data_IF_266173174841
#
_entry.id   IF_266173174841
#
_cell.length_a   1.000
_cell.length_b   1.000
_cell.length_c   1.000
_cell.angle_alpha   90.00
_cell.angle_beta   90.00
_cell.angle_gamma   90.00
#
_symmetry.space_group_name_H-M   'P 1'
#
loop_
_entity.id
_entity.type
_entity.pdbx_description
1 polymer ?
#
# COMPACT_ATOMS: atom_id res chain seq x y z
N UNK A 1 1.43 -23.87 -12.71
CA UNK A 1 0.38 -23.13 -12.59
C UNK A 1 0.23 -22.89 -13.81
N UNK A 2 -1.24 -22.62 -14.40
CA UNK A 2 -1.45 -22.58 -15.58
C UNK A 2 -1.34 -21.17 -16.08
N UNK A 3 -0.75 -20.56 -17.08
CA UNK A 3 -0.46 -19.38 -17.61
C UNK A 3 -1.99 -17.81 -17.27
N UNK A 4 -3.15 -18.96 -17.40
CA UNK A 4 -4.12 -18.06 -17.54
C UNK A 4 -4.58 -17.50 -16.34
N UNK A 5 -3.88 -18.51 -14.86
CA UNK A 5 -3.92 -17.95 -13.72
C UNK A 5 -3.49 -16.86 -12.81
N UNK A 6 -2.04 -16.76 -13.55
CA UNK A 6 -1.14 -15.67 -13.45
C UNK A 6 -1.53 -14.52 -14.26
N UNK A 7 -2.26 -14.51 -15.41
CA UNK A 7 -2.77 -13.28 -16.04
C UNK A 7 -3.79 -12.59 -15.59
N UNK A 8 -4.55 -13.61 -15.08
CA UNK A 8 -5.79 -13.17 -14.03
C UNK A 8 -5.75 -12.65 -12.49
N UNK A 9 -4.40 -13.18 -12.09
CA UNK A 9 -3.83 -12.47 -11.00
C UNK A 9 -3.37 -10.89 -11.02
N UNK A 10 -2.13 -11.00 -12.22
CA UNK A 10 -1.71 -9.75 -12.68
C UNK A 10 -2.92 -8.64 -13.08
N UNK A 11 -3.60 -9.10 -13.66
CA UNK A 11 -4.97 -8.39 -13.83
C UNK A 11 -5.83 -7.80 -12.96
N UNK A 12 -6.01 -8.18 -11.92
CA UNK A 12 -6.47 -8.07 -10.27
C UNK A 12 -5.06 -6.87 -9.93
N UNK A 13 -4.68 -7.40 -9.72
CA UNK A 13 -3.29 -6.36 -9.05
C UNK A 13 -3.14 -4.79 -10.00
N UNK A 14 -3.27 -5.28 -11.21
CA UNK A 14 -2.79 -4.01 -12.08
C UNK A 14 -4.08 -2.68 -12.05
N UNK A 15 -5.46 -3.63 -12.01
CA UNK A 15 -6.47 -2.44 -11.65
C UNK A 15 -6.78 -2.27 -10.60
N UNK A 16 -6.24 -3.17 -9.15
CA UNK A 16 -6.46 -2.25 -8.16
C UNK A 16 -5.08 -1.45 -7.98
N UNK A 17 -4.14 -1.62 -8.50
CA UNK A 17 -2.85 -0.30 -8.44
C UNK A 17 -3.70 1.16 -8.67
N UNK A 18 -3.89 0.50 -10.21
CA UNK A 18 -4.56 2.02 -10.81
C UNK A 18 -5.69 2.58 -10.24
N UNK A 19 -6.28 2.03 -9.37
CA UNK A 19 -7.34 2.64 -8.93
C UNK A 19 -7.31 3.31 -7.44
N UNK A 20 -5.76 2.60 -6.75
CA UNK A 20 -5.28 3.28 -5.95
C UNK A 20 -4.55 4.18 -6.20
N UNK A 21 -3.97 4.48 -7.40
CA UNK A 21 -2.82 5.53 -7.91
C UNK A 21 -3.97 7.08 -8.25
N UNK A 22 -5.03 6.38 -9.23
CA UNK A 22 -6.46 7.26 -8.83
C UNK A 22 -6.68 8.29 -6.86
N UNK A 23 -6.87 7.45 -6.51
CA UNK A 23 -7.08 7.66 -5.30
C UNK A 23 -6.80 8.32 -4.18
N UNK A 24 -5.12 8.13 -4.45
CA UNK A 24 -3.35 8.80 -3.83
C UNK A 24 -4.28 10.00 -4.52
N UNK A 25 -3.94 10.09 -6.10
CA UNK A 25 -4.03 11.80 -6.64
C UNK A 25 -5.64 12.49 -6.19
N UNK A 26 -6.57 11.98 -6.00
CA UNK A 26 -7.78 12.28 -5.55
C UNK A 26 -7.32 12.90 -4.23
N UNK A 27 -6.73 12.73 -3.55
CA UNK A 27 -6.32 12.37 -1.76
C UNK A 27 -5.42 13.88 -1.92
N UNK A 28 -4.51 13.58 -2.55
CA UNK A 28 -3.04 14.41 -2.47
C UNK A 28 -3.69 16.33 -3.08
N UNK A 29 -4.42 15.93 -4.13
CA UNK A 29 -5.31 16.94 -4.72
C UNK A 29 -6.27 17.96 -3.40
N UNK A 30 -7.06 16.83 -2.93
CA UNK A 30 -7.68 17.44 -1.58
C UNK A 30 -7.16 18.28 -0.31
N UNK A 31 -6.18 17.42 -0.17
CA UNK A 31 -4.92 17.96 1.02
C UNK A 31 -4.75 19.30 0.64
N UNK A 32 -4.32 19.29 -0.97
CA UNK A 32 -3.40 20.68 -1.15
C UNK A 32 -4.17 21.67 -1.34
N UNK A 33 -5.85 21.55 -1.55
CA UNK A 33 -6.98 22.57 -1.56
C UNK A 33 -6.62 23.39 0.07
N UNK A 34 -6.10 22.52 1.19
CA UNK A 34 -6.82 22.64 2.61
C UNK A 34 -5.72 24.27 2.78
N UNK A 35 -5.17 24.20 1.98
CA UNK A 35 -4.04 25.39 2.00
C UNK A 35 -4.03 26.33 0.40
N UNK A 36 -3.97 25.73 -0.52
CA UNK A 36 -3.88 26.38 -1.58
C UNK A 36 -5.36 26.52 -2.34
N UNK A 37 -6.34 27.42 -2.32
CA UNK A 37 -7.58 27.16 -2.96
C UNK A 37 -7.93 26.62 -4.49
N UNK A 38 -7.34 25.78 -5.23
CA UNK A 38 -7.27 25.41 -6.76
C UNK A 38 -8.10 24.49 -6.90
N UNK A 39 -8.31 24.69 -8.24
CA UNK A 39 -9.26 23.63 -8.60
C UNK A 39 -8.79 21.87 -8.18
N UNK A 40 -10.08 21.10 -8.02
CA UNK A 40 -9.14 19.95 -7.69
C UNK A 40 -8.47 18.94 -9.02
N UNK A 41 -9.70 19.60 -9.98
CA UNK A 41 -8.93 19.30 -11.57
C UNK A 41 -7.58 19.47 -11.54
N UNK A 42 -7.57 20.57 -11.70
CA UNK A 42 -5.76 21.25 -11.99
C UNK A 42 -5.18 20.43 -10.89
N UNK A 43 -5.33 20.20 -9.58
CA UNK A 43 -4.49 19.63 -8.89
C UNK A 43 -3.90 18.31 -8.97
N UNK A 44 -5.09 17.23 -9.42
CA UNK A 44 -4.96 16.06 -10.14
C UNK A 44 -4.07 15.75 -10.69
N UNK A 45 -4.66 16.57 -12.33
CA UNK A 45 -3.23 16.78 -13.32
C UNK A 45 -1.93 17.36 -13.21
N UNK A 46 -1.63 18.66 -12.23
CA UNK A 46 -0.31 18.85 -11.50
C UNK A 46 0.57 17.94 -11.55
N UNK A 47 -0.28 17.13 -10.18
CA UNK A 47 0.40 16.09 -9.35
C UNK A 47 0.78 14.87 -10.02
N UNK A 48 -0.16 14.18 -11.10
CA UNK A 48 0.02 13.00 -12.03
C UNK A 48 0.97 13.60 -12.85
N UNK A 49 0.85 14.78 -13.27
CA UNK A 49 1.93 15.28 -14.35
C UNK A 49 3.56 15.42 -13.81
N UNK A 50 3.54 15.43 -12.26
CA UNK A 50 4.65 15.54 -11.79
C UNK A 50 5.51 14.35 -11.34
N UNK A 51 4.91 13.29 -10.97
CA UNK A 51 4.95 11.96 -10.74
C UNK A 51 5.15 10.90 -11.98
N UNK A 52 4.55 11.36 -13.59
CA UNK A 52 4.93 10.32 -14.24
C UNK A 52 6.22 11.20 -14.60
N UNK A 53 6.33 12.79 -14.72
CA UNK A 53 7.63 13.09 -15.17
C UNK A 53 9.18 12.91 -14.32
N UNK A 54 8.56 12.85 -12.98
CA UNK A 54 9.85 12.23 -12.02
C UNK A 54 10.00 11.05 -12.25
N UNK A 55 8.72 9.88 -12.34
CA UNK A 55 9.19 8.16 -12.56
C UNK A 55 9.95 7.71 -14.07
N UNK A 56 10.04 9.10 -14.56
CA UNK A 56 10.61 8.82 -16.15
C UNK A 56 12.46 9.54 -16.11
N UNK A 57 12.37 10.31 -15.49
CA UNK A 57 13.44 11.29 -15.69
C UNK A 57 14.19 11.02 -14.23
N UNK A 58 14.00 10.42 -12.70
CA UNK A 58 14.60 10.32 -11.53
C UNK A 58 14.55 9.18 -11.34
N UNK A 59 15.92 8.27 -11.09
CA UNK A 59 16.08 7.10 -10.85
C UNK A 59 15.36 7.24 -9.01
N UNK A 60 14.29 6.12 -9.20
CA UNK A 60 13.50 6.14 -7.87
C UNK A 60 14.46 6.31 -6.47
N UNK A 61 15.19 5.31 -6.21
CA UNK A 61 16.25 5.77 -4.53
C UNK A 61 16.71 6.71 -4.52
N UNK A 62 16.53 8.03 -5.46
CA UNK A 62 17.31 9.35 -5.42
C UNK A 62 16.13 10.06 -4.48
N UNK A 63 15.23 10.31 -5.02
CA UNK A 63 13.95 10.99 -4.41
C UNK A 63 13.63 9.99 -3.19
N UNK A 64 13.20 8.88 -3.28
CA UNK A 64 12.39 7.98 -1.91
C UNK A 64 13.22 8.62 -0.87
N UNK A 65 14.25 8.68 -0.76
CA UNK A 65 15.17 9.19 0.36
C UNK A 65 14.80 10.61 1.20
N UNK A 66 14.76 11.50 -0.15
CA UNK A 66 14.29 12.72 0.63
C UNK A 66 12.86 12.46 0.72
N UNK A 67 11.89 12.02 0.21
CA UNK A 67 10.13 11.85 0.39
C UNK A 67 9.59 10.70 1.61
N UNK A 68 10.78 10.22 2.33
CA UNK A 68 10.64 9.44 3.04
C UNK A 68 10.54 10.29 4.47
N UNK A 69 10.89 11.68 4.59
CA UNK A 69 11.06 12.36 5.57
C UNK A 69 9.94 13.09 5.51
N UNK A 70 9.20 13.22 4.55
CA UNK A 70 7.55 13.68 4.40
C UNK A 70 6.77 12.50 4.95
N UNK A 71 7.06 11.69 5.12
CA UNK A 71 6.41 10.46 5.80
C UNK A 71 6.40 10.69 7.50
N UNK A 72 7.46 10.92 7.60
CA UNK A 72 7.33 11.62 9.33
C UNK A 72 6.28 12.43 10.00
N UNK A 73 6.04 13.18 8.94
CA UNK A 73 4.67 14.04 9.75
C UNK A 73 3.37 12.87 9.70
N UNK A 74 3.64 11.72 9.50
CA UNK A 74 2.27 10.60 9.90
C UNK A 74 2.41 10.50 11.59
N UNK A 75 3.76 10.22 12.16
CA UNK A 75 4.06 10.12 13.45
C UNK A 75 3.56 11.02 14.37
N UNK A 76 2.81 12.65 13.83
CA UNK A 76 1.78 13.56 14.51
C UNK A 76 0.80 12.79 14.76
N UNK A 77 0.13 11.81 14.31
CA UNK A 77 -0.68 10.90 14.92
C UNK A 77 -0.38 9.97 16.03
N UNK A 78 0.63 9.43 16.31
CA UNK A 78 1.38 8.59 17.63
C UNK A 78 1.42 10.02 18.39
N UNK A 79 1.94 11.30 18.34
CA UNK A 79 1.99 12.14 19.64
C UNK A 79 0.55 12.98 19.91
N UNK A 80 -0.87 12.61 19.23
CA UNK A 80 -1.91 12.66 19.79
C UNK A 80 -1.98 11.63 20.72
N UNK A 81 -1.46 10.39 20.65
CA UNK A 81 -1.90 9.96 21.54
C UNK A 81 -1.85 10.14 23.05
N UNK A 82 -0.55 10.80 22.94
CA UNK A 82 0.04 11.39 24.23
C UNK A 82 -1.05 13.01 24.52
N UNK A 83 -1.25 13.46 23.95
CA UNK A 83 -2.31 14.78 24.22
C UNK A 83 -3.97 14.48 24.27
N UNK A 84 -4.22 13.82 23.30
CA UNK A 84 -5.38 13.65 23.78
C UNK A 84 -6.52 12.60 24.30
N UNK A 85 -6.81 12.66 25.21
CA UNK A 85 -7.69 12.07 26.15
C UNK A 85 -8.40 10.77 25.78
N UNK A 86 -7.20 9.73 25.36
CA UNK A 86 -7.35 8.22 25.05
C UNK A 86 -7.57 7.63 26.43
N UNK A 87 -8.90 6.73 26.31
CA UNK A 87 -9.54 6.23 27.18
C UNK A 87 -8.74 4.80 27.08
N UNK A 88 -7.64 4.72 27.56
CA UNK A 88 -6.96 3.35 27.15
C UNK A 88 -7.63 1.82 27.76
N UNK A 89 -8.12 1.99 28.82
CA UNK A 89 -8.99 0.68 28.93
C UNK A 89 -10.13 0.59 27.77
N UNK A 90 -10.64 1.60 27.63
CA UNK A 90 -11.71 0.90 26.64
C UNK A 90 -11.06 0.56 25.07
N UNK A 91 -10.32 1.22 24.94
CA UNK A 91 -9.26 1.08 23.55
C UNK A 91 -9.05 -0.52 24.04
N UNK A 92 -8.12 -0.86 25.13
CA UNK A 92 -7.66 -2.18 25.51
C UNK A 92 -9.40 -3.21 25.42
N UNK A 93 -9.97 -3.04 26.16
CA UNK A 93 -11.39 -4.11 25.89
C UNK A 93 -11.68 -4.23 24.74
N UNK A 94 -12.03 -2.72 24.02
CA UNK A 94 -12.80 -2.94 22.70
C UNK A 94 -11.36 -3.80 21.26
N UNK A 95 -10.43 -3.94 21.44
CA UNK A 95 -9.09 -4.41 21.11
C UNK A 95 -9.88 -6.19 21.24
N UNK A 96 -9.82 -6.53 22.58
CA UNK A 96 -9.68 -7.74 22.79
C UNK A 96 -11.27 -8.59 22.91
N UNK A 97 -12.49 -7.33 22.87
CA UNK A 97 -13.58 -7.98 22.41
C UNK A 97 -14.01 -7.11 21.39
N UNK A 98 -14.02 -6.98 20.13
CA UNK A 98 -14.65 -6.04 19.06
C UNK A 98 -15.86 -6.32 19.28
N UNK A 99 -16.78 -5.01 19.16
CA UNK A 99 -18.20 -5.17 19.05
C UNK A 99 -18.16 -5.19 17.24
N UNK A 100 -18.79 -6.19 16.78
CA UNK A 100 -19.51 -6.15 15.45
C UNK A 100 -20.47 -6.54 15.38
N UNK A 101 -21.24 -5.27 14.52
CA UNK A 101 -22.87 -5.60 13.89
C UNK A 101 -22.30 -6.37 12.17
N UNK A 102 -22.72 -7.20 12.53
CA UNK A 102 -23.22 -8.26 11.08
C UNK A 102 -23.91 -7.59 10.00
N UNK A 103 -23.23 -6.43 9.62
CA UNK A 103 -23.94 -5.65 8.42
C UNK A 103 -23.12 -5.67 7.18
N UNK A 104 -24.02 -5.22 6.34
CA UNK A 104 -22.99 -5.29 4.77
C UNK A 104 -21.41 -4.01 4.92
N UNK A 105 -21.82 -3.09 5.49
CA UNK A 105 -21.46 -1.89 5.98
C UNK A 105 -19.65 -2.21 6.80
N UNK A 106 -19.93 -2.63 8.21
CA UNK A 106 -19.19 -3.61 8.97
C UNK A 106 -18.28 -4.32 7.94
N UNK A 107 -18.99 -5.67 7.53
CA UNK A 107 -18.06 -6.28 6.47
C UNK A 107 -16.71 -5.59 5.32
N UNK A 108 -17.98 -4.31 5.00
CA UNK A 108 -16.79 -4.00 3.60
C UNK A 108 -15.97 -2.83 4.52
N UNK A 109 -15.72 -2.85 5.69
CA UNK A 109 -14.94 -1.56 6.30
C UNK A 109 -13.61 -2.76 6.86
N UNK A 110 -13.89 -4.14 7.02
CA UNK A 110 -13.08 -5.10 7.53
C UNK A 110 -12.24 -5.19 6.20
N UNK A 111 -13.29 -5.67 5.01
CA UNK A 111 -12.17 -6.01 3.74
C UNK A 111 -11.64 -4.83 3.36
N UNK A 112 -11.66 -3.57 3.93
CA UNK A 112 -11.04 -2.63 3.38
C UNK A 112 -9.80 -1.94 4.27
N UNK A 113 -9.92 -2.47 5.96
CA UNK A 113 -9.00 -2.29 6.52
C UNK A 113 -8.03 -3.53 6.08
N UNK A 114 -8.18 -4.86 5.75
CA UNK A 114 -7.41 -5.95 5.75
C UNK A 114 -6.84 -5.12 3.88
N UNK A 115 -7.53 -5.27 3.02
CA UNK A 115 -6.98 -4.26 1.91
C UNK A 115 -5.83 -3.45 1.96
N UNK A 116 -5.91 -2.45 2.97
CA UNK A 116 -4.87 -1.56 3.54
C UNK A 116 -3.55 -1.89 3.76
N UNK A 117 -3.79 -3.09 5.44
CA UNK A 117 -2.91 -3.85 6.01
C UNK A 117 -1.98 -4.70 4.96
N UNK A 118 -2.66 -5.50 4.48
CA UNK A 118 -2.31 -6.97 3.21
C UNK A 118 -2.39 -6.17 1.87
N UNK A 119 -1.61 -4.98 1.32
CA UNK A 119 -1.36 -4.88 -0.14
C UNK A 119 -1.06 -5.55 -0.82
N UNK A 120 -1.81 -5.73 -2.20
CA UNK A 120 -0.95 -6.79 -3.28
C UNK A 120 0.38 -6.59 -3.72
N UNK A 121 0.12 -5.16 -3.94
CA UNK A 121 1.30 -4.63 -5.25
C UNK A 121 2.89 -4.67 -4.34
N UNK A 122 2.79 -5.29 -2.73
CA UNK A 122 3.81 -4.97 -1.95
C UNK A 122 4.69 -6.59 -2.11
N UNK A 123 3.82 -7.81 -2.46
CA UNK A 123 4.22 -8.81 -3.10
C UNK A 123 5.50 -8.97 -4.50
N UNK A 124 4.69 -8.43 -4.99
CA UNK A 124 5.47 -7.88 -6.40
C UNK A 124 6.72 -7.00 -6.42
N UNK A 125 6.62 -5.82 -5.35
CA UNK A 125 7.01 -4.69 -5.52
C UNK A 125 8.29 -4.85 -4.84
N UNK A 126 8.25 -6.04 -3.50
CA UNK A 126 9.63 -6.46 -2.74
C UNK A 126 10.59 -7.51 -3.55
N UNK A 127 9.59 -8.22 -4.28
CA UNK A 127 9.87 -9.17 -5.39
C UNK A 127 11.53 -8.47 -6.45
N UNK A 128 10.85 -7.55 -6.52
CA UNK A 128 11.41 -6.54 -7.89
C UNK A 128 12.87 -6.24 -7.25
N UNK A 129 12.29 -5.20 -6.62
CA UNK A 129 13.49 -4.86 -5.79
C UNK A 129 14.53 -5.40 -4.88
N UNK A 130 14.44 -6.59 -4.48
CA UNK A 130 15.22 -7.68 -4.08
C UNK A 130 16.39 -8.29 -5.27
N UNK A 131 15.26 -8.36 -6.37
CA UNK A 131 16.35 -8.91 -7.63
C UNK A 131 17.39 -7.29 -8.32
N UNK A 132 16.74 -6.53 -8.40
CA UNK A 132 17.26 -5.30 -8.86
C UNK A 132 18.59 -5.00 -7.78
N UNK A 133 18.24 -4.84 -6.65
CA UNK A 133 19.44 -4.74 -5.26
C UNK A 133 20.62 -5.99 -6.04
N UNK A 134 19.97 -7.18 -5.74
CA UNK A 134 20.87 -8.25 -6.51
C UNK A 134 21.77 -8.04 -7.37
N UNK A 135 21.32 -7.47 -8.86
CA UNK A 135 21.85 -6.97 -10.02
C UNK A 135 22.67 -6.12 -9.81
N UNK A 136 22.76 -4.96 -8.85
CA UNK A 136 23.61 -4.06 -8.58
C UNK A 136 24.60 -4.36 -7.86
N UNK A 137 24.59 -4.98 -7.09
CA UNK A 137 26.04 -5.19 -6.11
C UNK A 137 26.30 -7.03 -6.21
N UNK A 138 26.80 -7.60 -7.46
CA UNK A 138 27.16 -9.05 -7.37
C UNK A 138 27.95 -9.56 -6.45
N UNK A 139 28.79 -8.62 -6.31
CA UNK A 139 29.91 -8.91 -5.53
C UNK A 139 29.42 -9.38 -4.36
N UNK A 140 28.24 -8.55 -3.34
CA UNK A 140 27.84 -9.09 -2.16
C UNK A 140 27.50 -9.81 -2.18
N UNK A 141 27.11 -11.04 -3.02
CA UNK A 141 26.24 -12.33 -3.00
C UNK A 141 27.46 -13.19 -3.70
N UNK A 142 28.19 -14.04 -2.49
CA UNK A 142 29.05 -14.90 -2.66
C UNK A 142 28.31 -15.89 -2.88
N UNK A 143 29.14 -16.57 -3.77
CA UNK A 143 28.80 -17.81 -4.41
C UNK A 143 29.27 -18.84 -3.33
N UNK A 144 27.78 -19.38 -2.73
CA UNK A 144 27.99 -20.30 -2.16
C UNK A 144 28.19 -21.74 -3.28
N UNK A 145 28.99 -22.40 -2.57
CA UNK A 145 29.72 -23.37 -4.21
C UNK A 145 28.52 -24.71 -4.02
N UNK A 146 27.67 -24.05 -3.29
CA UNK A 146 26.92 -25.79 -3.71
C UNK A 146 25.39 -25.47 -4.39
N UNK A 147 25.02 -23.79 -4.48
CA UNK A 147 23.98 -23.35 -4.96
C UNK A 147 23.56 -22.45 -5.62
N UNK A 148 23.19 -22.63 -6.96
CA UNK A 148 23.12 -21.50 -8.06
C UNK A 148 22.49 -20.25 -7.81
N UNK A 149 22.24 -19.75 -6.53
CA UNK A 149 21.26 -18.84 -6.42
C UNK A 149 21.73 -17.67 -5.71
N UNK A 150 23.24 -17.49 -5.15
CA UNK A 150 23.95 -17.14 -4.21
C UNK A 150 23.35 -16.38 -2.85
N UNK A 151 22.11 -16.68 -2.53
CA UNK A 151 20.98 -16.28 -1.38
C UNK A 151 22.03 -16.59 0.07
N UNK A 152 22.68 -15.49 0.44
CA UNK A 152 23.17 -16.10 1.88
C UNK A 152 22.45 -15.80 3.35
N UNK A 153 22.54 -16.36 4.50
CA UNK A 153 21.64 -16.51 5.50
C UNK A 153 21.61 -15.09 5.75
N UNK A 154 22.94 -14.23 5.90
CA UNK A 154 22.45 -12.84 6.06
C UNK A 154 21.62 -12.00 5.44
N UNK A 155 21.37 -12.35 4.17
CA UNK A 155 20.60 -11.78 3.19
C UNK A 155 18.96 -12.01 3.14
N UNK A 156 19.09 -13.13 3.95
CA UNK A 156 17.63 -13.52 4.69
C UNK A 156 16.97 -12.37 5.66
N UNK A 157 17.93 -13.22 6.61
CA UNK A 157 17.96 -12.44 7.60
C UNK A 157 17.45 -10.79 7.70
N UNK A 158 18.61 -10.07 7.04
CA UNK A 158 18.45 -8.88 6.53
C UNK A 158 17.28 -7.98 5.97
N UNK A 159 16.33 -8.99 4.92
CA UNK A 159 15.29 -9.16 5.08
C UNK A 159 13.93 -9.17 5.62
N UNK A 160 14.20 -10.13 5.70
CA UNK A 160 13.53 -10.39 7.39
C UNK A 160 13.61 -9.63 8.57
N UNK A 161 14.36 -8.59 8.50
CA UNK A 161 14.08 -7.66 9.61
C UNK A 161 13.53 -6.66 9.17
N UNK A 162 13.88 -6.31 7.67
CA UNK A 162 13.45 -4.89 7.11
C UNK A 162 11.84 -4.74 6.38
N UNK A 163 11.58 -6.58 5.99
CA UNK A 163 10.00 -6.73 6.47
C UNK A 163 9.58 -6.24 7.64
N UNK A 164 9.96 -6.44 8.53
CA UNK A 164 9.46 -7.44 9.78
C UNK A 164 9.35 -5.52 10.55
N UNK A 165 10.18 -5.11 10.29
CA UNK A 165 10.17 -3.68 11.16
C UNK A 165 9.35 -2.55 10.21
N UNK A 166 9.69 -2.58 8.89
CA UNK A 166 8.77 -1.66 8.02
C UNK A 166 6.90 -2.33 8.42
N UNK A 167 6.68 -3.37 8.38
CA UNK A 167 4.66 -3.43 8.39
C UNK A 167 4.74 -3.26 10.38
N UNK A 168 5.44 -3.84 11.24
CA UNK A 168 5.31 -3.10 12.30
C UNK A 168 5.52 -1.08 12.80
N UNK A 169 5.69 -1.20 11.95
CA UNK A 169 6.18 0.65 11.82
C UNK A 169 4.47 0.75 11.26
N UNK A 170 3.97 0.23 10.23
CA UNK A 170 3.01 0.70 9.36
C UNK A 170 1.89 0.33 10.11
N UNK A 171 1.86 -1.09 10.59
CA UNK A 171 0.64 -1.83 11.75
C UNK A 171 0.19 -0.46 12.93
N UNK A 172 1.68 0.10 13.63
CA UNK A 172 1.28 1.00 14.57
C UNK A 172 1.24 2.44 14.25
N UNK A 173 1.33 2.77 13.19
CA UNK A 173 0.85 4.22 12.64
C UNK A 173 -0.31 4.09 12.25
N UNK A 174 -1.09 2.97 11.72
CA UNK A 174 -2.66 2.49 11.73
C UNK A 174 -3.07 2.71 12.36
N UNK A 175 -2.58 1.71 13.91
CA UNK A 175 -3.41 1.89 14.73
C UNK A 175 -3.66 3.59 15.72
N UNK A 176 -2.28 4.12 15.73
CA UNK A 176 -2.67 5.67 16.03
C UNK A 176 -3.55 6.27 15.59
N UNK A 177 -3.41 6.27 14.17
CA UNK A 177 -4.75 6.78 13.35
C UNK A 177 -5.64 6.79 13.82
N UNK A 178 -6.30 5.23 13.89
CA UNK A 178 -7.95 4.76 14.41
C UNK A 178 -7.85 5.68 15.62
N UNK A 179 -6.96 4.82 16.80
CA UNK A 179 -6.81 5.34 17.65
C UNK A 179 -7.41 6.87 18.49
N UNK A 180 -6.59 7.92 17.42
CA UNK A 180 -6.85 9.26 17.30
C UNK A 180 -7.50 9.50 17.11
N UNK A 181 -8.54 8.97 16.12
CA UNK A 181 -9.33 9.48 15.10
C UNK A 181 -10.81 8.79 16.17
N UNK A 182 -10.59 7.65 16.90
CA UNK A 182 -11.62 7.31 17.74
C UNK A 182 -11.75 8.10 19.13
N UNK A 183 -10.86 9.11 19.38
CA UNK A 183 -10.71 9.73 21.02
C UNK A 183 -11.03 10.93 20.34
N UNK A 184 -10.75 11.60 19.00
CA UNK A 184 -11.31 12.97 18.76
C UNK A 184 -12.51 12.87 17.84
N UNK A 185 -13.03 12.38 16.59
CA UNK A 185 -14.19 12.85 15.59
C UNK A 185 -14.76 11.88 16.31
N UNK A 186 -14.97 10.79 16.71
CA UNK A 186 -16.48 9.78 17.16
C UNK A 186 -16.67 10.36 18.79
N UNK A 187 -15.83 10.50 19.15
CA UNK A 187 -16.02 11.29 20.57
C UNK A 187 -16.92 12.48 20.47
N UNK A 188 -16.62 13.20 19.44
CA UNK A 188 -17.55 14.41 18.56
C UNK A 188 -18.78 13.99 18.21
N UNK A 189 -18.80 12.73 17.86
CA UNK A 189 -20.13 11.83 17.20
C UNK A 189 -20.06 12.27 15.52
N UNK A 190 -18.98 12.41 15.04
CA UNK A 190 -18.27 12.33 14.19
C UNK A 190 -18.06 11.04 13.60
N UNK A 191 -19.09 10.21 12.79
CA UNK A 191 -18.34 8.71 12.20
C UNK A 191 -18.55 8.72 10.83
N UNK A 192 -18.97 9.64 9.75
CA UNK A 192 -18.76 9.89 8.69
C UNK A 192 -17.58 10.87 8.06
N UNK A 193 -16.28 11.03 7.65
CA UNK A 193 -15.46 11.50 7.10
C UNK A 193 -15.54 11.38 5.92
N UNK A 194 -16.16 12.69 5.07
CA UNK A 194 -16.48 12.84 3.77
C UNK A 194 -15.36 13.97 3.31
N UNK A 195 -14.26 14.35 4.00
CA UNK A 195 -13.53 15.60 3.50
C UNK A 195 -12.40 15.34 3.78
N UNK A 196 -11.06 15.91 3.02
CA UNK A 196 -10.02 16.25 3.70
C UNK A 196 -9.76 17.28 5.16
N UNK A 197 -10.99 18.03 4.90
CA UNK A 197 -10.72 18.56 6.53
C UNK A 197 -10.88 18.08 7.08
N UNK A 198 -12.07 17.56 7.12
CA UNK A 198 -12.84 16.61 8.40
C UNK A 198 -11.33 15.23 8.54
N UNK A 199 -10.66 15.03 7.57
CA UNK A 199 -9.64 13.75 8.39
C UNK A 199 -8.60 14.48 8.72
N UNK A 200 -8.17 15.52 8.58
CA UNK A 200 -7.34 16.31 9.27
C UNK A 200 -8.00 16.78 10.84
N UNK A 201 -8.53 16.26 11.14
CA UNK A 201 -8.90 17.12 12.68
C UNK A 201 -8.44 16.49 13.77
N UNK A 202 -8.00 15.13 13.47
CA UNK A 202 -7.64 14.15 14.39
C UNK A 202 -5.93 15.15 15.02
N UNK A 203 -5.52 15.60 14.13
CA UNK A 203 -4.52 16.37 14.32
C UNK A 203 -4.63 17.88 15.04
N UNK A 204 -5.62 18.41 15.29
CA UNK A 204 -5.54 19.66 16.09
C UNK A 204 -5.67 19.81 17.26
N UNK A 205 -5.76 18.72 18.07
CA UNK A 205 -5.23 18.86 19.93
C UNK A 205 -3.46 19.31 19.84
N UNK A 206 -2.32 18.96 18.80
CA UNK A 206 -1.30 19.17 18.71
C UNK A 206 -0.80 19.70 17.93
N UNK A 207 -1.09 20.33 16.54
CA UNK A 207 -1.35 21.39 15.28
C UNK A 207 -1.93 22.70 15.33
N UNK A 208 -3.36 22.68 16.34
CA UNK A 208 -4.38 23.79 16.19
C UNK A 208 -4.60 23.85 15.03
N UNK A 209 -4.65 25.25 14.30
CA UNK A 209 -4.33 25.64 12.99
C UNK A 209 -3.50 25.22 11.86
N UNK A 210 -2.55 24.65 12.05
CA UNK A 210 -1.66 23.73 11.68
C UNK A 210 -1.97 22.45 11.23
N UNK A 211 -3.15 22.27 11.67
CA UNK A 211 -3.43 20.42 11.32
C UNK A 211 -3.64 20.11 9.71
N UNK A 212 -4.55 21.09 9.03
CA UNK A 212 -4.28 20.96 7.58
C UNK A 212 -3.03 21.43 6.85
N UNK A 213 -1.92 21.52 7.48
CA UNK A 213 -0.21 21.47 6.60
C UNK A 213 -0.15 20.09 7.14
N UNK A 214 -0.31 19.70 8.09
CA UNK A 214 0.65 18.40 8.94
C UNK A 214 -0.18 17.35 8.15
N UNK A 215 -1.53 17.59 7.78
CA UNK A 215 -2.36 16.65 6.98
C UNK A 215 -1.95 16.44 5.93
N UNK A 216 -1.16 17.71 5.06
CA UNK A 216 -0.95 17.96 3.49
C UNK A 216 0.45 17.55 3.32
N UNK A 217 1.02 17.41 4.42
CA UNK A 217 2.47 16.96 4.20
C UNK A 217 2.47 15.11 4.06
N UNK A 218 1.66 14.74 5.54
CA UNK A 218 1.75 13.32 5.25
C UNK A 218 1.07 12.88 3.93
N UNK A 219 0.01 13.33 3.30
CA UNK A 219 -0.45 12.33 2.83
C UNK A 219 -0.06 13.19 1.06
N UNK A 220 0.95 14.43 1.14
CA UNK A 220 1.83 14.32 0.00
C UNK A 220 3.24 13.11 -0.42
N UNK A 221 3.23 13.19 1.11
CA UNK A 221 4.89 12.21 1.45
C UNK A 221 4.04 10.62 0.89
N UNK A 222 3.11 10.53 1.47
CA UNK A 222 2.76 9.07 1.20
C UNK A 222 2.35 8.99 -0.28
N UNK A 223 1.46 10.04 -1.05
CA UNK A 223 1.30 9.57 -2.30
C UNK A 223 2.59 9.84 -3.14
N UNK A 224 3.38 10.77 -2.89
CA UNK A 224 4.84 10.73 -3.74
C UNK A 224 5.51 9.52 -3.83
N UNK A 225 5.28 8.62 -2.92
CA UNK A 225 5.81 7.55 -2.54
C UNK A 225 5.31 6.50 -3.13
N UNK A 226 4.00 6.17 -2.69
CA UNK A 226 3.03 5.13 -2.98
C UNK A 226 2.85 4.78 -4.43
N UNK A 227 2.19 6.03 -5.47
CA UNK A 227 2.23 6.23 -6.65
C UNK A 227 3.16 5.35 -7.86
N UNK A 228 4.44 6.06 -7.49
CA UNK A 228 5.63 4.90 -8.21
C UNK A 228 5.63 3.82 -7.92
N UNK A 229 5.41 3.27 -6.48
CA UNK A 229 5.62 1.87 -6.16
C UNK A 229 4.18 1.22 -6.95
N UNK A 230 3.30 1.55 -7.27
CA UNK A 230 1.69 1.47 -7.69
C UNK A 230 2.22 0.98 -8.99
N UNK A 231 3.02 2.22 -9.76
CA UNK A 231 2.75 1.50 -11.11
C UNK A 231 3.99 1.32 -11.09
N UNK A 232 5.16 1.36 -10.89
CA UNK A 232 6.19 0.02 -10.87
C UNK A 232 5.87 -1.59 -10.26
N UNK A 233 5.25 -1.83 -9.79
CA UNK A 233 4.73 -2.97 -9.21
C UNK A 233 3.14 -3.87 -10.38
N UNK A 234 3.08 -2.60 -11.02
CA UNK A 234 1.86 -3.31 -12.32
C UNK A 234 2.66 -3.39 -13.66
N UNK A 235 3.98 -2.52 -13.59
CA UNK A 235 4.77 -2.77 -14.61
C UNK A 235 5.44 -4.10 -14.55
N UNK A 236 6.34 -4.49 -13.37
CA UNK A 236 6.95 -5.56 -12.49
C UNK A 236 5.92 -6.75 -13.38
N UNK A 237 4.74 -6.79 -12.98
CA UNK A 237 3.92 -8.10 -12.67
C UNK A 237 3.36 -7.98 -14.14
N UNK A 238 3.43 -7.26 -15.06
CA UNK A 238 2.69 -7.49 -16.37
C UNK A 238 4.12 -7.59 -17.36
N UNK A 239 5.31 -7.23 -17.72
CA UNK A 239 6.62 -7.62 -17.89
C UNK A 239 6.60 -8.25 -17.80
N UNK A 240 7.15 -8.85 -16.20
CA UNK A 240 7.80 -10.56 -15.97
C UNK A 240 6.76 -11.58 -16.65
N UNK A 241 5.49 -11.42 -16.68
CA UNK A 241 3.87 -12.30 -17.07
C UNK A 241 4.12 -12.18 -18.81
N UNK A 242 4.47 -11.34 -19.28
CA UNK A 242 4.48 -11.24 -21.05
C UNK A 242 6.61 -11.62 -21.41
N UNK A 243 7.28 -11.25 -20.29
CA UNK A 243 8.68 -12.03 -20.73
C UNK A 243 9.15 -10.50 -21.40
N UNK A 244 8.93 -9.49 -21.00
CA UNK A 244 9.43 -8.11 -21.28
C UNK A 244 10.85 -7.85 -20.68
N UNK A 245 11.31 -6.77 -21.37
CA UNK A 245 12.19 -6.30 -20.35
C UNK A 245 11.88 -5.38 -19.07
N UNK A 246 12.40 -5.31 -18.20
CA UNK A 246 11.94 -4.97 -17.24
C UNK A 246 13.40 -4.23 -15.68
N UNK A 247 13.24 -3.00 -16.19
CA UNK A 247 13.99 -2.57 -14.37
C UNK A 247 14.05 -1.30 -14.42
N UNK A 248 14.03 -0.45 -13.52
CA UNK A 248 13.41 1.04 -13.26
C UNK A 248 14.74 1.62 -13.04
N UNK A 249 15.95 0.92 -13.41
CA UNK A 249 17.23 1.31 -13.59
C UNK A 249 17.61 1.33 -15.19
N UNK A 250 17.11 0.58 -16.06
CA UNK A 250 17.04 0.54 -17.62
C UNK A 250 15.96 1.89 -18.03
N UNK A 251 16.73 2.91 -18.99
CA UNK A 251 16.48 3.67 -19.48
C UNK A 251 14.85 3.58 -20.37
N UNK A 252 14.54 4.66 -20.64
CA UNK A 252 13.11 4.37 -21.07
C UNK A 252 12.91 3.73 -22.31
N UNK A 253 14.21 3.95 -23.12
CA UNK A 253 14.21 3.79 -24.67
C UNK A 253 14.81 1.88 -24.43
N UNK A 254 15.46 1.84 -23.63
CA UNK A 254 15.63 0.11 -23.50
C UNK A 254 14.55 -0.75 -22.66
N UNK A 255 13.48 0.00 -22.22
CA UNK A 255 12.39 -0.85 -21.30
C UNK A 255 11.17 -0.09 -21.80
N UNK A 256 10.57 -0.07 -23.10
CA UNK A 256 9.42 0.77 -23.66
C UNK A 256 8.12 0.34 -23.08
N UNK A 257 7.80 -1.02 -22.95
CA UNK A 257 6.98 -1.89 -22.33
C UNK A 257 6.37 -1.62 -21.26
N UNK A 258 7.66 -1.28 -20.37
CA UNK A 258 7.74 -1.92 -19.24
C UNK A 258 7.26 -0.11 -18.55
N UNK A 259 7.95 0.76 -19.76
CA UNK A 259 7.53 2.28 -18.95
C UNK A 259 6.28 2.50 -19.49
N UNK A 260 5.71 2.15 -20.63
CA UNK A 260 4.53 2.29 -21.40
C UNK A 260 3.28 1.47 -20.18
N UNK A 261 3.57 0.62 -19.58
CA UNK A 261 2.36 0.24 -18.28
C UNK A 261 2.23 1.58 -17.46
N UNK A 262 3.39 1.78 -16.89
CA UNK A 262 3.81 2.85 -16.21
C UNK A 262 2.78 3.91 -16.63
N UNK A 263 3.24 4.94 -17.46
CA UNK A 263 2.33 5.68 -18.10
C UNK A 263 0.75 5.56 -18.79
N UNK A 264 0.66 4.38 -18.99
CA UNK A 264 -0.62 3.66 -19.32
C UNK A 264 -1.41 4.04 -17.67
N UNK A 265 -1.08 3.21 -16.61
CA UNK A 265 -1.67 2.86 -15.35
C UNK A 265 -1.93 4.51 -14.91
N UNK A 266 -0.68 5.30 -14.77
CA UNK A 266 -1.22 6.79 -14.67
C UNK A 266 -1.94 7.85 -15.42
N UNK A 267 -2.22 7.45 -16.92
CA UNK A 267 -3.51 7.92 -17.62
C UNK A 267 -4.84 7.75 -17.08
N UNK A 268 -4.70 5.95 -16.93
CA UNK A 268 -6.44 5.36 -16.53
C UNK A 268 -6.26 6.03 -15.29
N UNK A 269 -5.50 6.08 -14.61
CA UNK A 269 -5.44 6.47 -13.22
C UNK A 269 -5.99 7.96 -12.97
N UNK A 270 -5.76 8.67 -13.33
CA UNK A 270 -6.13 10.16 -13.98
C UNK A 270 -7.59 10.65 -14.56
N UNK A 271 -7.86 9.46 -15.20
CA UNK A 271 -9.33 9.65 -16.19
C UNK A 271 -9.97 9.37 -14.96
N UNK A 272 -9.85 8.27 -14.33
CA UNK A 272 -10.76 8.05 -13.08
C UNK A 272 -11.02 9.18 -12.36
N UNK A 273 -10.41 9.75 -12.33
CA UNK A 273 -10.37 11.29 -11.27
C UNK A 273 -11.76 12.09 -12.19
N UNK A 274 -12.04 12.25 -12.99
CA UNK A 274 -12.80 12.53 -13.50
C UNK A 274 -14.55 11.73 -13.68
N UNK A 275 -14.50 10.66 -13.21
CA UNK A 275 -15.65 10.23 -13.15
C UNK A 275 -16.49 10.56 -12.35
N UNK A 276 -16.38 11.97 -11.20
CA UNK A 276 -17.05 12.24 -9.98
C UNK A 276 -17.00 11.61 -8.51
N UNK A 277 -16.57 10.89 -8.74
CA UNK A 277 -15.98 9.84 -6.99
C UNK A 277 -15.54 10.95 -6.35
N UNK A 278 -15.99 11.24 -4.86
CA UNK A 278 -15.39 11.68 -3.96
C UNK A 278 -13.85 11.43 -3.19
N UNK A 279 -13.04 12.16 -3.72
CA UNK A 279 -11.59 11.55 -2.40
C UNK A 279 -11.76 10.49 -1.75
N UNK A 280 -12.58 10.65 -0.61
CA UNK A 280 -12.64 9.26 0.49
C UNK A 280 -13.21 8.21 0.25
N UNK A 281 -14.35 8.03 -1.10
CA UNK A 281 -14.83 7.13 -1.14
C UNK A 281 -14.41 5.96 -2.14
N UNK A 282 -13.00 7.05 -2.82
CA UNK A 282 -12.19 6.61 -3.93
C UNK A 282 -11.07 5.75 -3.38
N UNK A 283 -10.69 6.29 -1.76
CA UNK A 283 -9.91 5.52 -1.10
C UNK A 283 -10.62 4.14 -0.64
N UNK A 284 -11.68 4.09 -0.13
CA UNK A 284 -12.49 3.08 0.72
C UNK A 284 -12.46 1.85 -0.75
N UNK A 285 -12.99 2.46 -1.51
CA UNK A 285 -12.95 1.42 -2.98
C UNK A 285 -11.41 0.99 -3.43
N UNK A 286 -10.72 1.79 -3.29
CA UNK A 286 -9.62 1.37 -3.58
C UNK A 286 -8.97 0.17 -2.57
N UNK A 287 -8.91 0.65 -1.20
CA UNK A 287 -8.79 -0.64 -0.14
C UNK A 287 -9.68 -1.78 -0.07
N UNK A 288 -11.12 -1.66 -0.73
CA UNK A 288 -12.04 -2.83 -0.98
C UNK A 288 -11.37 -3.59 -1.70
N UNK A 289 -10.81 -3.27 -3.03
CA UNK A 289 -10.36 -3.36 -4.48
C UNK A 289 -9.11 -4.71 -4.13
N UNK A 290 -8.42 -3.82 -3.06
CA UNK A 290 -6.95 -4.68 -2.35
C UNK A 290 -7.62 -5.91 -1.57
N UNK A 291 -8.45 -5.64 -0.91
CA UNK A 291 -8.92 -6.54 0.19
C UNK A 291 -9.91 -8.14 -0.63
N UNK A 292 -10.00 -7.62 -2.09
CA UNK A 292 -11.12 -8.55 -2.65
C UNK A 292 -9.49 -9.63 -3.52
N UNK A 293 -8.59 -8.84 -3.86
CA UNK A 293 -7.55 -9.36 -4.88
C UNK A 293 -6.86 -9.94 -3.74
N UNK A 294 -6.09 -9.70 -2.62
CA UNK A 294 -5.30 -10.22 -1.20
C UNK A 294 -5.31 -11.88 -1.36
N UNK A 295 -6.61 -11.65 -0.88
CA UNK A 295 -6.56 -13.43 -0.63
C UNK A 295 -6.02 -14.31 -1.86
N UNK A 296 -6.20 -13.73 -2.87
CA UNK A 296 -6.31 -14.26 -4.37
C UNK A 296 -4.31 -14.88 -4.34
N UNK A 297 -3.62 -13.98 -4.25
CA UNK A 297 -2.33 -13.60 -4.04
C UNK A 297 -1.94 -14.61 -2.85
N UNK A 298 -2.48 -14.48 -2.00
CA UNK A 298 -1.87 -15.26 -0.73
C UNK A 298 -2.03 -17.14 -0.70
N UNK A 299 -2.99 -16.93 -1.77
CA UNK A 299 -2.96 -19.02 -1.96
C UNK A 299 -1.81 -19.20 -2.96
N UNK A 300 -1.82 -18.04 -4.07
CA UNK A 300 -0.44 -18.17 -4.71
C UNK A 300 1.04 -18.48 -4.21
N UNK A 301 1.31 -17.30 -3.13
CA UNK A 301 1.97 -17.35 -2.42
C UNK A 301 2.28 -18.51 -1.45
N UNK A 302 1.37 -19.00 -0.89
CA UNK A 302 1.40 -20.54 -0.19
C UNK A 302 1.84 -21.42 -0.93
N UNK A 303 1.11 -21.98 -2.30
CA UNK A 303 1.73 -22.71 -2.59
C UNK A 303 3.53 -22.48 -3.28
N UNK A 304 3.64 -20.97 -3.51
CA UNK A 304 5.17 -21.16 -3.93
C UNK A 304 6.35 -21.02 -2.31
N UNK A 305 5.52 -20.78 -1.27
CA UNK A 305 6.37 -21.00 -0.10
C UNK A 305 6.38 -21.91 0.50
N UNK A 306 5.37 -23.36 -0.55
CA UNK A 306 5.86 -24.98 0.31
C UNK A 306 6.78 -25.54 -0.77
N UNK A 307 6.84 -25.17 -2.02
CA UNK A 307 7.57 -25.40 -2.57
C UNK A 307 9.49 -26.01 -2.52
N UNK A 308 9.77 -26.96 -2.44
CA UNK A 308 11.20 -27.46 -2.16
C UNK A 308 12.14 -27.41 -3.34
N UNK A 309 11.54 -27.74 -4.52
CA UNK A 309 12.15 -27.47 -5.58
C UNK A 309 12.23 -26.39 -6.11
N UNK A 310 11.60 -25.57 -5.73
CA UNK A 310 11.84 -24.04 -6.02
C UNK A 310 13.02 -23.18 -5.19
N UNK A 311 12.55 -23.17 -3.95
CA UNK A 311 12.98 -22.54 -2.40
C UNK A 311 14.04 -23.52 -1.75
N UNK A 312 14.47 -24.51 -2.70
CA UNK A 312 15.23 -25.77 -1.60
C UNK A 312 15.25 -25.39 0.02
N UNK A 313 16.68 -25.08 0.61
CA UNK A 313 16.64 -25.15 1.78
C UNK A 313 15.84 -23.88 2.56
N UNK A 314 16.02 -22.76 2.05
CA UNK A 314 15.04 -21.54 2.13
C UNK A 314 12.78 -21.89 2.18
N UNK A 315 12.99 -22.90 1.85
CA UNK A 315 11.30 -22.88 2.00
C UNK A 315 10.66 -23.11 3.10
N UNK A 316 9.46 -22.13 3.21
CA UNK A 316 9.06 -21.51 4.64
C UNK A 316 8.70 -23.00 5.66
N UNK A 317 9.07 -22.51 6.80
CA UNK A 317 8.80 -23.36 7.70
C UNK A 317 6.72 -23.68 7.89
N UNK A 318 6.86 -24.64 8.72
CA UNK A 318 5.37 -24.89 8.66
C UNK A 318 4.60 -23.97 9.40
N UNK A 319 5.04 -23.23 10.43
CA UNK A 319 4.23 -22.19 11.31
C UNK A 319 3.84 -21.06 10.38
N UNK A 320 4.78 -20.93 9.56
CA UNK A 320 4.55 -19.51 8.85
C UNK A 320 3.47 -19.96 7.66
N UNK A 321 3.58 -21.35 7.10
CA UNK A 321 2.76 -21.72 6.06
C UNK A 321 1.48 -21.55 6.49
N UNK A 322 1.32 -22.35 8.08
CA UNK A 322 -0.21 -22.13 8.92
C UNK A 322 -0.71 -20.61 9.31
N UNK A 323 0.15 -19.71 9.15
CA UNK A 323 -0.10 -18.60 10.05
C UNK A 323 -0.50 -17.67 8.62
N UNK A 324 0.30 -18.05 6.99
CA UNK A 324 -0.62 -17.50 5.89
C UNK A 324 -1.55 -18.40 5.62
N UNK A 325 -1.73 -19.74 5.52
CA UNK A 325 -3.01 -19.91 5.60
C UNK A 325 -4.60 -19.68 6.55
N UNK A 326 -4.05 -19.38 7.53
CA UNK A 326 -4.88 -18.88 8.87
C UNK A 326 -5.31 -17.46 8.26
N UNK A 327 -4.20 -16.37 7.80
CA UNK A 327 -5.29 -15.13 7.24
C UNK A 327 -5.50 -15.07 5.70
N UNK A 328 -5.34 -15.89 5.00
CA UNK A 328 -5.49 -15.88 4.16
C UNK A 328 -7.31 -16.50 3.57
N UNK A 329 -7.43 -17.81 5.02
CA UNK A 329 -8.93 -17.54 5.14
C UNK A 329 -9.74 -16.53 5.43
N UNK A 330 -9.03 -15.79 6.87
CA UNK A 330 -9.52 -15.14 7.18
C UNK A 330 -10.29 -13.72 6.45
N UNK A 331 -9.17 -13.38 5.89
CA UNK A 331 -9.28 -11.94 4.54
C UNK A 331 -10.73 -12.94 3.48
N UNK A 332 -10.27 -14.03 2.86
CA UNK A 332 -10.88 -14.43 2.10
C UNK A 332 -12.74 -14.53 2.34
N UNK A 333 -12.89 -15.24 3.69
CA UNK A 333 -13.80 -15.12 4.58
C UNK A 333 -14.88 -14.08 4.31
N UNK A 334 -14.39 -12.74 4.26
CA UNK A 334 -15.07 -11.54 4.55
C UNK A 334 -15.98 -11.24 3.38
N UNK A 335 -15.51 -11.26 2.06
CA UNK A 335 -16.26 -11.04 0.95
C UNK A 335 -17.49 -12.16 0.76
N UNK A 336 -17.43 -13.27 1.23
CA UNK A 336 -18.24 -14.23 1.43
C UNK A 336 -19.54 -13.96 2.47
N UNK A 337 -18.87 -13.48 3.70
CA UNK A 337 -20.08 -12.96 5.09
C UNK A 337 -20.28 -11.37 4.41
N UNK A 338 -19.88 -10.52 3.60
CA UNK A 338 -20.30 -9.90 2.52
C UNK A 338 -21.43 -9.45 1.96
N UNK A 339 -21.63 -11.17 1.34
CA UNK A 339 -22.87 -11.25 0.64
C UNK A 339 -23.84 -11.54 1.03
N UNK A 340 -23.82 -12.40 2.53
CA UNK A 340 -24.75 -12.79 3.33
C UNK A 340 -25.25 -11.94 4.41
N UNK A 341 -24.24 -10.67 4.26
CA UNK A 341 -25.13 -9.92 5.58
C UNK A 341 -25.94 -8.84 4.56
N UNK A 342 -26.69 -8.35 5.41
CA UNK A 342 -28.30 -7.33 5.80
C UNK A 342 -27.99 -6.48 5.81
#
# INVERSE_FOLDING_TARGET
MPRWVLVVAVMLVAVANTVNIAADLASMAAAFRLIIPINQAIGVIGFAMILAISEITIPYHRYSKALRWLCLSLLAYVAVLFVAHVDWANVAYSTAVPRFDFTKVSFELLIALAGTTISPYLFFWQAAEEVEERRQSPADFEIDGDHPSGVTESHVRAMRGDVFSGMLTGVFIMFAIMATSAATLNAQGITNIQTAEEAAQPLRPIAGDFAGLLFLLGILGVGLLSIPVLAGSTAYAIAETFGWRESLELAPRQAKAFYGVIVVSMLVALSLNFVGIQPIKFLLVAAVLNGLSAPILMVIVWFLAKDKNLLGRWASPMWSKILLAVATIAMGSLPVFWLFAK
#
